data_IF_283539488047
#
_entry.id   IF_283539488047
#
_cell.length_a   1.000
_cell.length_b   1.000
_cell.length_c   1.000
_cell.angle_alpha   90.00
_cell.angle_beta   90.00
_cell.angle_gamma   90.00
#
_symmetry.space_group_name_H-M   'P 1'
#
loop_
_entity.id
_entity.type
_entity.pdbx_description
1 polymer ?
#
# COMPACT_ATOMS: atom_id res chain seq x y z
N UNK A 1 12.09 -6.02 14.28
CA UNK A 1 12.77 -4.74 14.40
C UNK A 1 13.91 -4.97 14.99
N UNK A 2 14.75 -4.46 14.48
CA UNK A 2 16.35 -4.66 15.30
C UNK A 2 16.78 -4.02 15.75
N UNK A 3 16.06 -2.23 15.27
CA UNK A 3 16.90 -1.05 16.33
C UNK A 3 15.70 -0.89 17.11
N UNK A 4 16.99 -0.27 18.46
CA UNK A 4 16.23 -0.42 19.69
C UNK A 4 15.58 1.18 19.42
N UNK A 5 16.04 2.13 18.62
CA UNK A 5 15.70 3.55 19.10
C UNK A 5 14.01 3.54 18.29
N UNK A 6 13.69 2.54 17.79
CA UNK A 6 11.87 2.39 16.98
C UNK A 6 11.14 2.70 17.86
N UNK A 7 11.10 2.71 19.38
CA UNK A 7 9.41 2.24 20.48
C UNK A 7 9.05 3.80 20.40
N UNK A 8 9.63 4.46 20.35
CA UNK A 8 8.76 5.86 20.58
C UNK A 8 9.31 6.91 19.23
N UNK A 9 9.83 6.04 18.45
CA UNK A 9 10.23 7.10 16.99
C UNK A 9 9.42 6.43 15.39
N UNK A 10 8.99 5.81 15.72
CA UNK A 10 7.84 5.55 14.44
C UNK A 10 6.60 6.82 14.49
N UNK A 11 6.88 7.11 13.34
CA UNK A 11 5.85 7.66 12.57
C UNK A 11 5.50 7.01 11.25
N UNK A 12 3.86 7.43 11.47
CA UNK A 12 2.92 6.39 10.42
C UNK A 12 3.84 7.50 8.81
N UNK A 13 3.82 6.56 7.88
CA UNK A 13 4.26 7.15 6.89
C UNK A 13 2.91 6.81 5.30
N UNK A 14 2.37 5.80 5.77
CA UNK A 14 1.01 5.97 5.17
C UNK A 14 -0.34 4.90 5.70
N UNK A 15 -1.41 5.40 5.62
CA UNK A 15 -2.81 4.48 5.95
C UNK A 15 -3.52 3.82 4.89
N UNK A 16 -3.98 2.98 4.89
CA UNK A 16 -4.87 2.52 3.39
C UNK A 16 -5.97 1.65 4.55
N UNK A 17 -7.36 1.83 4.08
CA UNK A 17 -8.69 1.02 4.99
C UNK A 17 -8.94 -0.02 3.57
N UNK A 18 -9.47 -1.29 3.82
CA UNK A 18 -9.86 -1.87 3.29
C UNK A 18 -11.38 -2.40 3.82
N UNK A 19 -11.97 -2.00 2.88
CA UNK A 19 -13.93 -2.44 3.95
C UNK A 19 -14.48 -3.83 2.45
N UNK A 20 -15.03 -4.78 3.33
CA UNK A 20 -15.45 -5.78 2.48
C UNK A 20 -16.72 -6.13 3.26
N UNK A 21 -17.32 -6.76 3.60
CA UNK A 21 -18.49 -8.26 4.16
C UNK A 21 -18.24 -8.41 5.27
N UNK A 22 -17.11 -8.97 5.43
CA UNK A 22 -16.82 -9.09 6.70
C UNK A 22 -16.22 -7.38 8.01
N UNK A 23 -15.82 -6.77 7.38
CA UNK A 23 -16.20 -5.48 8.01
C UNK A 23 -15.01 -4.50 7.34
N UNK A 24 -14.23 -3.53 8.37
CA UNK A 24 -13.33 -2.59 8.11
C UNK A 24 -11.71 -3.61 8.72
N UNK A 25 -10.79 -3.63 7.70
CA UNK A 25 -8.98 -3.49 7.90
C UNK A 25 -8.27 -2.51 7.42
N UNK A 26 -7.23 -2.08 8.39
CA UNK A 26 -6.86 -0.98 8.61
C UNK A 26 -5.42 -1.56 8.40
N UNK A 27 -4.44 -0.93 6.78
CA UNK A 27 -3.51 -1.22 6.79
C UNK A 27 -2.55 0.06 7.16
N UNK A 28 -1.84 0.15 8.36
CA UNK A 28 -0.41 1.45 8.79
C UNK A 28 0.71 1.05 8.30
N UNK A 29 1.61 2.07 7.71
CA UNK A 29 3.01 1.62 7.43
C UNK A 29 3.50 2.70 8.27
N UNK A 30 4.48 2.39 8.91
CA UNK A 30 5.64 2.71 9.85
C UNK A 30 6.96 2.67 9.77
N UNK A 31 7.52 3.90 9.95
CA UNK A 31 8.94 4.33 9.25
C UNK A 31 9.56 4.93 10.55
N UNK A 32 10.82 3.91 10.96
CA UNK A 32 11.63 4.38 12.29
C UNK A 32 12.21 5.48 11.74
N UNK A 33 12.34 6.57 12.63
CA UNK A 33 13.00 7.88 12.25
C UNK A 33 14.87 7.93 12.50
N UNK A 34 15.14 7.32 13.38
CA UNK A 34 16.65 6.66 13.57
C UNK A 34 17.53 5.99 12.73
N UNK A 35 16.56 4.70 12.44
CA UNK A 35 17.44 4.09 11.33
C UNK A 35 16.51 3.15 10.37
N UNK A 36 15.39 3.81 9.89
CA UNK A 36 14.37 3.68 8.95
C UNK A 36 13.99 2.48 8.92
N UNK A 37 13.86 1.69 9.28
CA UNK A 37 13.33 0.45 9.40
C UNK A 37 11.81 0.60 9.06
N UNK A 38 11.18 -0.42 9.01
CA UNK A 38 9.97 -0.31 8.45
C UNK A 38 8.61 -1.18 9.08
N UNK A 39 7.63 -0.95 9.90
CA UNK A 39 6.55 -1.81 9.72
C UNK A 39 5.49 -2.08 9.42
N UNK A 40 4.65 -2.52 9.21
CA UNK A 40 2.77 -2.91 9.04
C UNK A 40 2.17 -2.81 10.06
N UNK A 41 1.23 -2.36 10.50
CA UNK A 41 0.30 -2.15 11.65
C UNK A 41 -0.86 -2.67 10.84
N UNK A 42 -1.22 -3.99 10.54
CA UNK A 42 -2.95 -4.65 10.57
C UNK A 42 -3.71 -4.04 11.72
N UNK A 43 -4.63 -3.10 11.47
CA UNK A 43 -6.20 -3.12 12.76
C UNK A 43 -7.10 -4.17 11.83
N UNK A 44 -7.60 -4.83 12.47
CA UNK A 44 -8.50 -5.85 11.71
C UNK A 44 -10.06 -5.49 12.80
N UNK A 45 -11.10 -5.24 12.29
CA UNK A 45 -12.75 -5.29 12.97
C UNK A 45 -13.03 -6.46 13.41
N UNK A 46 -13.95 -6.54 14.57
CA UNK A 46 -14.24 -7.50 14.98
C UNK A 46 -14.69 -8.66 13.79
N UNK A 47 -15.37 -8.30 13.11
CA UNK A 47 -15.87 -9.44 12.01
C UNK A 47 -14.73 -10.62 11.20
N UNK A 48 -13.54 -9.76 11.11
CA UNK A 48 -12.40 -10.63 10.74
C UNK A 48 -12.18 -12.00 11.83
N UNK A 49 -11.95 -11.70 12.62
CA UNK A 49 -11.53 -12.46 13.63
C UNK A 49 -12.23 -12.97 15.25
N UNK A 50 -13.29 -12.61 15.66
CA UNK A 50 -14.12 -12.51 16.84
C UNK A 50 -14.67 -11.46 17.38
N UNK A 51 -15.18 -11.38 17.98
CA UNK A 51 -16.29 -10.47 18.89
C UNK A 51 -15.11 -9.07 19.25
N UNK A 52 -14.07 -9.15 19.31
CA UNK A 52 -12.32 -8.34 19.74
C UNK A 52 -12.03 -7.70 18.15
N UNK A 53 -11.71 -6.14 17.99
CA UNK A 53 -11.38 -5.89 17.49
C UNK A 53 -9.43 -6.19 17.09
N UNK A 54 -8.89 -7.09 16.36
CA UNK A 54 -7.44 -7.61 16.30
C UNK A 54 -6.65 -6.52 15.87
N UNK A 55 -5.19 -5.92 16.38
CA UNK A 55 -4.43 -5.85 16.23
C UNK A 55 -3.11 -6.74 15.49
N UNK A 56 -2.22 -6.53 14.40
CA UNK A 56 -1.26 -7.13 14.44
C UNK A 56 -0.25 -6.36 14.23
N UNK A 57 0.93 -6.13 14.07
CA UNK A 57 2.53 -5.28 14.11
C UNK A 57 3.36 -6.55 13.62
N UNK A 58 3.82 -6.26 12.22
CA UNK A 58 4.93 -6.93 11.87
C UNK A 58 6.45 -5.86 11.30
N UNK A 59 7.53 -6.61 11.43
CA UNK A 59 8.51 -5.68 10.58
C UNK A 59 8.86 -6.42 9.65
N UNK A 60 8.69 -5.07 8.35
CA UNK A 60 8.39 -5.50 6.95
C UNK A 60 9.95 -5.69 6.85
N UNK A 61 10.70 -6.39 5.99
CA UNK A 61 12.08 -6.44 5.38
C UNK A 61 11.97 -5.36 4.54
N UNK A 62 13.11 -4.31 3.98
CA UNK A 62 13.11 -3.85 2.74
C UNK A 62 13.69 -5.10 1.64
N UNK A 63 12.41 -5.07 1.23
CA UNK A 63 12.75 -6.12 -0.24
C UNK A 63 13.32 -4.78 -0.94
N UNK A 64 14.66 -5.29 -1.89
CA UNK A 64 15.20 -4.14 -2.40
C UNK A 64 14.30 -4.17 -3.32
N UNK A 65 13.63 -3.02 -3.91
CA UNK A 65 12.77 -2.49 -4.87
C UNK A 65 13.40 -3.13 -6.30
N UNK A 66 12.90 -4.54 -6.86
CA UNK A 66 12.66 -4.54 -8.48
C UNK A 66 12.11 -3.11 -8.41
N UNK A 67 12.61 -2.08 -8.83
CA UNK A 67 12.01 -1.31 -9.90
C UNK A 67 11.55 -1.35 -11.43
N UNK A 68 10.25 -2.65 -11.33
CA UNK A 68 10.05 -2.81 -12.57
C UNK A 68 9.28 -1.57 -12.95
N UNK A 69 10.68 -1.09 -14.23
CA UNK A 69 10.14 -0.30 -15.00
C UNK A 69 8.75 -0.62 -15.98
N UNK A 70 8.03 0.02 -15.83
CA UNK A 70 6.78 0.03 -16.14
C UNK A 70 7.19 0.19 -17.54
N UNK A 71 6.91 -0.69 -18.59
CA UNK A 71 6.74 -0.24 -20.05
C UNK A 71 6.04 0.43 -20.58
N UNK A 72 6.79 1.47 -21.06
CA UNK A 72 6.54 2.79 -21.12
C UNK A 72 5.12 2.85 -22.48
N UNK A 73 3.69 2.53 -22.14
CA UNK A 73 2.64 2.85 -22.80
C UNK A 73 2.64 3.95 -24.09
N UNK A 74 3.48 3.20 -25.08
CA UNK A 74 3.16 3.64 -26.52
C UNK A 74 2.14 4.05 -26.37
N UNK A 75 2.33 5.43 -26.85
CA UNK A 75 1.05 6.75 -26.97
C UNK A 75 0.00 5.79 -28.45
N UNK A 76 -1.39 6.05 -28.03
CA UNK A 76 -2.30 5.42 -28.83
C UNK A 76 -1.77 5.75 -30.43
N UNK A 77 -1.66 5.27 -31.76
CA UNK A 77 -1.69 5.45 -33.09
C UNK A 77 -3.74 6.45 -33.12
N UNK A 78 -3.92 7.33 -33.05
CA UNK A 78 -5.39 7.83 -33.51
C UNK A 78 -5.84 7.02 -35.48
N UNK A 79 -5.76 5.98 -35.08
CA UNK A 79 -6.78 5.93 -36.25
C UNK A 79 -7.82 6.87 -36.40
N UNK A 80 -8.14 7.51 -37.43
CA UNK A 80 -8.90 8.42 -38.05
C UNK A 80 -9.57 7.38 -39.13
N UNK A 81 -10.30 6.43 -38.90
CA UNK A 81 -11.34 6.21 -40.45
C UNK A 81 -12.69 7.44 -40.72
N UNK A 82 -12.72 7.56 -42.03
CA UNK A 82 -13.62 8.23 -42.52
C UNK A 82 -14.84 8.90 -42.41
N UNK A 83 -15.24 9.82 -43.47
CA UNK A 83 -15.98 9.90 -44.56
C UNK A 83 -16.26 10.72 -45.68
N UNK A 84 -16.74 10.52 -46.90
CA UNK A 84 -16.58 11.19 -48.46
C UNK A 84 -17.45 12.32 -48.02
N UNK A 85 -17.06 13.51 -49.30
CA UNK A 85 -17.90 14.25 -49.85
C UNK A 85 -17.56 15.11 -50.82
N UNK A 86 -17.95 14.84 -52.36
CA UNK A 86 -17.75 15.67 -53.39
C UNK A 86 -18.13 17.26 -53.18
N UNK A 87 -17.16 17.87 -54.49
CA UNK A 87 -17.82 19.12 -55.90
C UNK A 87 -16.40 18.99 -56.53
#
# INVERSE_FOLDING_TARGET
MHCPGCERAMVSTSSQVVEDEKGAMTITRWRCRPCHETAEEIWLSAGYRGPDPTRIRYAVALQPTTTVAAPARQRGKRERYAYAGSI
#
